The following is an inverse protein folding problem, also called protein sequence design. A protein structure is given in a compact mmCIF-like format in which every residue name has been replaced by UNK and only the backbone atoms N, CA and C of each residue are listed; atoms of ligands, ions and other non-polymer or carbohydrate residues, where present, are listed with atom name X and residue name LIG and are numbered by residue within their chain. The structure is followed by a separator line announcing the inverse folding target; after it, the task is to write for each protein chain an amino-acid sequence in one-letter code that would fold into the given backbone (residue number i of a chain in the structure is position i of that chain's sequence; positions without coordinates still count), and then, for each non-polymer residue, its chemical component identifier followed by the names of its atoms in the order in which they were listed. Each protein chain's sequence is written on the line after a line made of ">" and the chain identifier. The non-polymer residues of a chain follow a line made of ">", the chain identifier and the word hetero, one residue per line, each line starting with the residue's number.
data_IF_776895027421
#
_entry.id   IF_776895027421
#
_cell.length_a   1.000
_cell.length_b   1.000
_cell.length_c   1.000
_cell.angle_alpha   90.00
_cell.angle_beta   90.00
_cell.angle_gamma   90.00
#
_symmetry.space_group_name_H-M   'P 1'
#
loop_
_entity.id
_entity.type
_entity.pdbx_description
1 polymer ?
#
# COMPACT_ATOMS: atom_id res chain seq x y z
N UNK A 1 1.97 18.48 -3.38
CA UNK A 1 2.71 17.48 -4.08
C UNK A 1 1.61 16.70 -4.89
N UNK A 2 1.12 16.66 -6.08
CA UNK A 2 -0.19 16.28 -6.80
C UNK A 2 -0.09 15.13 -7.62
N UNK A 3 0.10 13.72 -6.24
CA UNK A 3 0.10 12.85 -6.82
C UNK A 3 -1.11 11.91 -6.92
N UNK A 4 -1.52 11.05 -6.84
CA UNK A 4 -2.99 10.53 -6.47
C UNK A 4 -3.09 9.62 -4.93
N UNK A 5 -1.66 9.71 -4.40
CA UNK A 5 -1.31 9.58 -3.09
C UNK A 5 -2.08 10.51 -1.93
N UNK A 6 -2.72 10.24 -1.18
CA UNK A 6 -3.21 11.23 -0.16
C UNK A 6 -3.32 11.00 0.97
N UNK A 7 -2.00 9.84 1.47
CA UNK A 7 -1.28 9.81 2.56
C UNK A 7 -0.52 8.47 2.83
N UNK A 8 0.37 8.23 3.94
CA UNK A 8 0.75 7.31 4.07
C UNK A 8 1.15 7.23 5.93
N UNK A 9 0.62 5.69 6.64
CA UNK A 9 0.92 5.96 7.84
C UNK A 9 1.34 4.48 8.43
N UNK A 10 2.42 4.56 9.33
CA UNK A 10 2.98 3.46 10.06
C UNK A 10 2.54 2.82 11.10
N UNK A 11 1.78 1.73 11.46
CA UNK A 11 1.27 1.54 12.69
C UNK A 11 2.75 0.72 13.66
N UNK A 12 2.21 0.71 14.64
CA UNK A 12 2.51 0.06 15.77
C UNK A 12 3.32 -1.60 15.63
N UNK A 13 4.02 -2.18 15.07
CA UNK A 13 4.57 -3.38 14.29
C UNK A 13 4.97 -3.46 12.99
N UNK A 14 4.91 -2.30 12.55
CA UNK A 14 5.86 -1.57 11.40
C UNK A 14 4.91 -2.22 10.64
N UNK A 15 3.74 -2.15 10.27
CA UNK A 15 2.89 -2.07 9.01
C UNK A 15 2.21 -0.92 8.56
N UNK A 16 2.77 -0.88 7.01
CA UNK A 16 2.51 1.01 6.53
C UNK A 16 1.37 0.38 5.97
N UNK A 17 0.63 1.62 5.75
CA UNK A 17 -0.90 1.42 5.25
C UNK A 17 -0.43 3.07 3.75
N UNK A 18 -0.73 2.74 3.05
CA UNK A 18 -0.66 3.59 1.79
C UNK A 18 -2.25 4.01 1.91
N UNK A 19 -2.57 5.48 1.46
CA UNK A 19 -3.91 5.44 0.87
C UNK A 19 -3.94 6.39 -0.57
N UNK A 20 -4.74 6.21 -1.37
CA UNK A 20 -4.66 7.35 -3.17
C UNK A 20 -6.16 7.63 -3.00
N UNK A 21 -5.78 8.17 -3.71
CA UNK A 21 -7.44 9.27 -4.27
C UNK A 21 -7.43 9.89 -5.67
N UNK A 22 -8.75 9.68 -6.24
CA UNK A 22 -9.13 10.19 -7.60
C UNK A 22 -9.43 11.26 -7.65
N UNK A 23 -9.52 12.22 -6.63
CA UNK A 23 -10.57 13.05 -6.18
C UNK A 23 -9.77 14.16 -6.52
N UNK A 24 -8.39 14.77 -6.48
CA UNK A 24 -7.78 15.94 -7.23
C UNK A 24 -7.56 15.74 -8.71
N UNK A 25 -7.86 14.60 -9.19
CA UNK A 25 -7.31 14.42 -10.53
C UNK A 25 -8.67 13.65 -11.37
N UNK A 26 -9.56 13.57 -11.04
CA UNK A 26 -11.16 12.74 -11.40
C UNK A 26 -10.85 11.42 -12.34
N UNK A 27 -9.25 10.92 -12.38
CA UNK A 27 -9.09 9.70 -13.30
C UNK A 27 -8.83 8.60 -12.19
N UNK A 28 -9.16 7.66 -12.74
CA UNK A 28 -9.01 6.70 -11.94
C UNK A 28 -9.46 6.04 -10.34
N UNK A 29 -8.79 5.10 -9.76
CA UNK A 29 -10.07 4.29 -8.67
C UNK A 29 -9.19 4.97 -7.12
N UNK A 30 -10.38 5.12 -6.18
CA UNK A 30 -9.50 4.81 -5.05
C UNK A 30 -8.51 3.77 -4.37
N UNK A 31 -7.65 4.01 -4.08
CA UNK A 31 -6.51 3.07 -3.64
C UNK A 31 -6.28 2.72 -2.15
N UNK A 32 -5.94 1.58 -1.64
CA UNK A 32 -6.01 1.47 0.08
C UNK A 32 -4.48 0.20 -0.96
N UNK A 33 -3.41 0.30 -0.05
CA UNK A 33 -2.15 -0.73 -0.32
C UNK A 33 -1.54 -1.01 1.42
N UNK A 34 -1.29 -1.79 1.99
CA UNK A 34 -1.06 -2.12 2.97
C UNK A 34 0.30 -3.53 2.72
N UNK A 35 1.49 -2.76 4.01
CA UNK A 35 2.82 -3.49 3.75
C UNK A 35 2.86 -4.15 5.00
N UNK A 36 2.47 -5.74 4.75
CA UNK A 36 2.80 -6.05 6.41
C UNK A 36 4.26 -6.84 6.30
N UNK A 37 4.98 -6.18 6.96
CA UNK A 37 6.26 -6.60 7.39
C UNK A 37 6.04 -7.99 7.70
N UNK A 38 7.99 -8.83 7.92
CA UNK A 38 7.65 -9.94 8.24
C UNK A 38 9.12 -10.18 8.67
N UNK A 39 9.67 -10.98 9.63
CA UNK A 39 10.93 -10.52 9.83
C UNK A 39 11.95 -12.59 9.21
N UNK A 40 12.60 -12.52 8.56
CA UNK A 40 13.71 -13.98 8.12
C UNK A 40 13.99 -14.40 8.83
N UNK A 41 13.91 -15.85 9.29
CA UNK A 41 15.21 -16.68 9.94
C UNK A 41 16.53 -16.06 10.06
N UNK A 42 16.69 -15.04 8.97
CA UNK A 42 18.19 -14.98 8.90
C UNK A 42 18.30 -13.64 8.92
N UNK A 43 17.42 -12.52 9.70
CA UNK A 43 17.06 -11.81 10.33
C UNK A 43 16.98 -10.12 8.84
N UNK A 44 16.20 -10.35 7.94
CA UNK A 44 15.42 -9.87 6.73
C UNK A 44 14.33 -9.36 7.20
N UNK A 45 13.85 -7.94 6.88
CA UNK A 45 12.65 -7.53 6.74
C UNK A 45 12.31 -7.98 5.09
N UNK A 46 10.76 -8.74 5.03
CA UNK A 46 10.25 -9.07 3.92
C UNK A 46 9.08 -8.59 4.45
N UNK A 47 8.35 -8.15 2.97
CA UNK A 47 6.54 -7.25 3.12
C UNK A 47 6.06 -8.08 2.94
N UNK A 48 4.79 -8.70 3.24
CA UNK A 48 4.19 -8.83 2.14
C UNK A 48 2.61 -7.83 1.66
N UNK A 49 2.70 -7.73 0.53
CA UNK A 49 1.88 -6.39 0.27
C UNK A 49 0.05 -6.95 -0.15
N UNK A 50 -0.55 -6.16 -0.10
CA UNK A 50 -1.84 -6.24 0.00
C UNK A 50 -2.74 -4.99 -0.10
N UNK A 51 -3.81 -5.04 -1.33
CA UNK A 51 -4.14 -3.91 -1.84
C UNK A 51 -5.68 -4.12 -2.28
N UNK A 52 -6.30 -2.83 -2.44
CA UNK A 52 -7.96 -3.06 -3.02
C UNK A 52 -7.88 -1.75 -3.51
N UNK A 53 -8.54 -1.46 -4.45
CA UNK A 53 -9.48 -3.01 -5.25
C UNK A 53 -8.00 -3.21 -6.45
N UNK A 54 -8.39 -4.97 -6.84
CA UNK A 54 -7.48 -5.72 -6.92
C UNK A 54 -6.51 -5.08 -8.73
N UNK A 55 -8.02 -4.70 -8.97
CA UNK A 55 -7.56 -4.09 -10.60
C UNK A 55 -6.48 -3.24 -10.70
N UNK A 56 -6.64 -2.45 -9.90
CA UNK A 56 -5.89 -1.31 -9.58
C UNK A 56 -4.70 -0.86 -9.25
N UNK A 57 -4.47 -2.10 -8.31
CA UNK A 57 -2.79 -2.09 -7.51
C UNK A 57 -2.24 -2.83 -7.81
N UNK A 58 -0.77 -2.98 -8.15
CA UNK A 58 0.62 -3.34 -8.87
C UNK A 58 0.42 -5.41 -8.89
N UNK A 59 0.64 -6.19 -9.34
CA UNK A 59 0.46 -7.44 -9.65
C UNK A 59 0.75 -8.21 -7.90
N UNK A 60 2.58 -7.48 -7.10
CA UNK A 60 2.59 -7.70 -5.93
C UNK A 60 2.00 -7.51 -4.85
N UNK A 61 0.90 -6.59 -4.99
CA UNK A 61 0.24 -6.60 -4.06
C UNK A 61 -1.54 -6.97 -4.32
N UNK A 62 -1.35 -8.01 -4.92
CA UNK A 62 -2.98 -8.43 -5.21
C UNK A 62 -3.49 -9.77 -4.44
N UNK A 63 -2.40 -10.40 -3.24
CA UNK A 63 -2.06 -11.28 -2.26
C UNK A 63 -2.38 -10.57 -0.61
#
# INVERSE_FOLDING_TARGET
>A
MTGKLTGASVATGGAITITGSSAATSVGQNVTIVLTPSTTSTGSLTWTCSGTPLTYVPSSCRG
#
